data_IF_884390894334
#
_entry.id   IF_884390894334
#
_cell.length_a   1.000
_cell.length_b   1.000
_cell.length_c   1.000
_cell.angle_alpha   90.00
_cell.angle_beta   90.00
_cell.angle_gamma   90.00
#
_symmetry.space_group_name_H-M   'P 1'
#
loop_
_entity.id
_entity.type
_entity.pdbx_description
1 polymer ?
#
# COMPACT_ATOMS: atom_id res chain seq x y z
N UNK A 1 -5.20 -25.06 16.05
CA UNK A 1 -4.56 -24.95 14.83
C UNK A 1 -3.27 -24.15 14.78
N UNK A 2 -2.48 -25.08 13.71
CA UNK A 2 -1.20 -24.74 13.68
C UNK A 2 -1.48 -23.16 13.01
N UNK A 3 -0.93 -21.89 13.54
CA UNK A 3 -1.06 -20.91 12.90
C UNK A 3 0.04 -20.51 11.27
N UNK A 4 -0.76 -20.03 10.37
CA UNK A 4 -0.06 -20.16 8.66
C UNK A 4 0.26 -18.71 8.91
N UNK A 5 1.59 -18.17 8.75
CA UNK A 5 2.33 -17.27 7.97
C UNK A 5 1.94 -16.82 7.00
N UNK A 6 0.80 -16.28 6.38
CA UNK A 6 0.64 -15.97 4.96
C UNK A 6 0.99 -15.48 4.01
N UNK A 7 2.46 -14.62 4.97
CA UNK A 7 3.20 -13.96 4.21
C UNK A 7 4.37 -15.53 3.27
N UNK A 8 4.93 -16.08 4.31
CA UNK A 8 5.72 -17.20 3.92
C UNK A 8 5.00 -18.06 2.75
N UNK A 9 3.27 -18.48 3.57
CA UNK A 9 2.54 -19.15 2.64
C UNK A 9 2.21 -19.05 1.10
N UNK A 10 2.12 -17.52 1.26
CA UNK A 10 1.77 -16.82 -0.38
C UNK A 10 3.49 -17.03 -1.25
N UNK A 11 4.40 -16.35 -0.66
CA UNK A 11 5.53 -16.10 -1.25
C UNK A 11 6.46 -17.17 -1.35
N UNK A 12 6.21 -18.39 -0.58
CA UNK A 12 7.38 -19.34 -0.42
C UNK A 12 6.30 -20.88 -0.68
N UNK A 13 5.68 -21.18 -0.38
CA UNK A 13 4.63 -22.52 -0.06
C UNK A 13 4.02 -22.78 -1.53
N UNK A 14 3.44 -21.49 -1.46
CA UNK A 14 2.24 -21.50 -2.90
C UNK A 14 2.42 -22.18 -3.70
N UNK A 15 3.53 -21.77 -4.34
CA UNK A 15 4.22 -23.18 -5.41
C UNK A 15 4.58 -24.15 -5.50
N UNK A 16 4.91 -24.79 -4.09
CA UNK A 16 5.84 -25.76 -3.17
C UNK A 16 6.12 -27.19 -4.09
N UNK A 17 4.09 -27.40 -4.30
CA UNK A 17 4.01 -29.01 -5.12
C UNK A 17 3.61 -28.71 -6.47
N UNK A 18 4.00 -27.41 -7.14
CA UNK A 18 3.99 -27.50 -8.45
C UNK A 18 4.77 -28.31 -9.63
N UNK A 19 4.30 -28.98 -10.34
CA UNK A 19 5.43 -29.66 -11.03
C UNK A 19 5.61 -28.75 -12.52
N UNK A 20 6.79 -27.95 -12.60
CA UNK A 20 7.37 -27.23 -13.57
C UNK A 20 7.83 -27.83 -14.81
N UNK A 21 7.82 -29.10 -15.12
CA UNK A 21 8.51 -29.71 -16.20
C UNK A 21 6.85 -29.17 -17.23
N UNK A 22 6.22 -28.83 -17.42
CA UNK A 22 5.18 -27.94 -18.41
C UNK A 22 6.27 -26.68 -19.52
N UNK A 23 7.06 -26.27 -18.49
CA UNK A 23 7.58 -25.41 -19.57
C UNK A 23 8.75 -25.74 -20.39
N UNK A 24 9.26 -27.19 -19.65
CA UNK A 24 10.15 -27.88 -20.99
C UNK A 24 9.43 -28.66 -21.66
N UNK A 25 8.20 -29.06 -21.64
CA UNK A 25 7.50 -29.60 -22.03
C UNK A 25 6.95 -28.60 -23.18
N UNK A 26 6.29 -27.39 -22.88
CA UNK A 26 6.07 -26.63 -23.81
C UNK A 26 7.36 -26.29 -25.08
N UNK A 27 8.58 -26.33 -24.54
CA UNK A 27 9.50 -25.99 -25.49
C UNK A 27 9.99 -27.83 -26.04
N UNK A 28 9.54 -27.99 -26.04
CA UNK A 28 10.02 -29.43 -26.90
C UNK A 28 8.96 -29.48 -28.14
N UNK A 29 7.58 -29.65 -27.12
CA UNK A 29 6.59 -29.47 -28.23
C UNK A 29 6.20 -28.58 -29.50
N UNK A 30 7.04 -27.44 -29.20
CA UNK A 30 7.32 -26.22 -30.59
C UNK A 30 8.96 -26.75 -30.86
N UNK A 31 9.68 -27.85 -30.67
CA UNK A 31 10.46 -27.91 -31.69
C UNK A 31 10.05 -29.68 -32.40
N UNK A 32 9.34 -30.34 -31.61
CA UNK A 32 8.69 -31.65 -32.07
C UNK A 32 8.24 -31.74 -33.37
N UNK A 33 8.44 -32.36 -34.64
CA UNK A 33 8.31 -32.41 -36.03
C UNK A 33 7.22 -33.61 -36.19
N UNK A 34 7.24 -34.73 -35.87
CA UNK A 34 6.77 -35.69 -35.46
C UNK A 34 5.24 -36.10 -34.74
N UNK A 35 4.07 -35.95 -35.65
CA UNK A 35 3.03 -35.20 -35.20
C UNK A 35 2.64 -36.28 -34.10
N UNK A 36 3.06 -37.58 -33.98
CA UNK A 36 2.47 -38.76 -33.28
C UNK A 36 3.11 -38.59 -32.05
N UNK A 37 4.33 -38.35 -32.07
CA UNK A 37 5.20 -37.66 -30.74
C UNK A 37 4.58 -36.72 -29.83
N UNK A 38 4.42 -35.68 -30.85
CA UNK A 38 3.95 -33.95 -30.72
C UNK A 38 2.49 -34.17 -30.00
N UNK A 39 1.45 -35.30 -30.40
CA UNK A 39 0.59 -35.45 -29.73
C UNK A 39 0.46 -36.23 -28.39
N UNK A 40 1.20 -36.96 -28.02
CA UNK A 40 1.55 -37.96 -27.16
C UNK A 40 2.65 -36.53 -25.65
N UNK A 41 3.25 -35.22 -26.56
CA UNK A 41 3.68 -34.72 -25.51
C UNK A 41 2.72 -33.62 -25.06
N UNK A 42 1.57 -33.35 -26.21
CA UNK A 42 0.26 -32.53 -25.36
C UNK A 42 -0.21 -32.75 -24.75
N UNK A 43 -1.22 -34.41 -24.35
CA UNK A 43 -1.73 -34.92 -23.19
C UNK A 43 -0.59 -34.85 -22.20
N UNK A 44 0.84 -35.21 -22.13
CA UNK A 44 1.18 -35.20 -20.91
C UNK A 44 1.34 -33.70 -20.28
N UNK A 45 1.23 -32.80 -21.53
CA UNK A 45 1.46 -31.17 -20.65
C UNK A 45 -0.29 -31.04 -20.21
N UNK A 46 -1.32 -31.35 -20.81
CA UNK A 46 -2.78 -31.30 -20.46
C UNK A 46 -2.52 -31.81 -18.87
N UNK A 47 -2.38 -33.24 -19.04
CA UNK A 47 -2.23 -33.94 -17.63
C UNK A 47 -1.36 -33.15 -16.39
N UNK A 48 -0.54 -32.48 -16.52
CA UNK A 48 0.12 -31.58 -15.90
C UNK A 48 -0.51 -30.29 -15.34
N UNK A 49 -0.85 -29.82 -16.63
CA UNK A 49 -1.52 -28.52 -15.94
C UNK A 49 -2.69 -29.17 -15.45
N UNK A 50 -3.84 -29.59 -15.68
CA UNK A 50 -5.03 -29.94 -14.76
C UNK A 50 -4.66 -30.34 -13.46
N UNK A 51 -3.57 -31.26 -13.17
CA UNK A 51 -3.21 -31.35 -12.22
C UNK A 51 -2.62 -29.82 -10.84
N UNK A 52 -1.46 -29.27 -11.43
CA UNK A 52 -1.53 -27.98 -11.05
C UNK A 52 -2.72 -26.54 -11.02
N UNK A 53 -3.28 -26.96 -11.86
CA UNK A 53 -4.39 -25.94 -11.84
C UNK A 53 -5.06 -26.53 -10.46
N UNK A 54 -5.57 -27.99 -10.15
CA UNK A 54 -6.09 -28.49 -9.17
C UNK A 54 -5.18 -27.86 -7.20
N UNK A 55 -3.91 -27.80 -7.57
CA UNK A 55 -3.07 -27.39 -6.46
C UNK A 55 -2.97 -25.80 -6.01
N UNK A 56 -3.24 -25.10 -7.37
CA UNK A 56 -3.09 -23.78 -7.26
C UNK A 56 -4.92 -23.73 -6.58
N UNK A 57 -5.60 -24.07 -7.22
CA UNK A 57 -7.37 -24.03 -6.39
C UNK A 57 -7.09 -24.18 -5.20
N UNK A 58 -6.28 -25.28 -4.57
CA UNK A 58 -6.54 -25.66 -2.88
C UNK A 58 -6.00 -24.55 -2.13
N UNK A 59 -4.74 -23.93 -2.99
CA UNK A 59 -3.77 -23.11 -2.40
C UNK A 59 -4.75 -21.50 -2.43
N UNK A 60 -5.08 -21.01 -3.41
CA UNK A 60 -5.88 -20.33 -3.43
C UNK A 60 -7.39 -20.25 -2.22
N UNK A 61 -8.03 -21.06 -2.19
CA UNK A 61 -9.14 -21.70 -1.42
C UNK A 61 -8.10 -21.47 0.33
N UNK A 62 -6.94 -21.76 0.47
CA UNK A 62 -6.41 -22.05 1.72
C UNK A 62 -6.11 -20.10 1.69
N UNK A 63 -5.79 -19.21 1.22
CA UNK A 63 -5.55 -18.16 1.00
C UNK A 63 -6.77 -17.08 1.17
N UNK A 64 -8.05 -17.59 0.74
CA UNK A 64 -9.32 -16.85 0.98
C UNK A 64 -10.37 -17.43 1.59
N UNK A 65 -10.10 -18.63 2.55
CA UNK A 65 -11.25 -19.46 3.10
C UNK A 65 -11.82 -19.00 4.09
N UNK A 66 -12.91 -19.34 4.08
CA UNK A 66 -13.50 -18.94 6.09
C UNK A 66 -12.21 -19.35 6.89
N UNK A 67 -12.17 -18.61 8.09
CA UNK A 67 -11.45 -18.31 9.41
C UNK A 67 -10.05 -18.32 9.64
N UNK A 68 -9.35 -17.35 9.07
CA UNK A 68 -8.08 -16.81 9.48
C UNK A 68 -7.94 -16.11 11.08
N UNK A 69 -9.39 -15.81 11.64
CA UNK A 69 -9.39 -15.31 12.95
C UNK A 69 -11.18 -15.09 13.35
N UNK A 70 -10.88 -14.87 14.59
CA UNK A 70 -12.67 -14.63 14.53
C UNK A 70 -12.88 -13.35 14.23
N UNK A 71 -14.37 -13.13 13.92
CA UNK A 71 -14.90 -11.93 13.61
C UNK A 71 -14.48 -10.85 14.48
N UNK A 72 -14.57 -11.17 15.62
CA UNK A 72 -14.12 -10.04 16.21
C UNK A 72 -13.02 -9.37 17.20
N UNK A 73 -12.11 -10.57 16.48
CA UNK A 73 -10.70 -10.20 17.18
C UNK A 73 -9.60 -11.08 16.15
N UNK A 74 -8.92 -10.53 15.38
CA UNK A 74 -7.85 -11.29 14.57
C UNK A 74 -6.69 -11.67 15.90
N UNK A 75 -6.13 -12.45 16.05
CA UNK A 75 -5.74 -13.60 17.34
C UNK A 75 -4.16 -12.49 17.70
N UNK A 76 -3.54 -11.67 16.64
CA UNK A 76 -2.22 -11.12 16.52
C UNK A 76 -1.99 -9.58 16.44
N UNK A 77 -2.83 -9.06 16.89
CA UNK A 77 -3.23 -7.32 16.82
C UNK A 77 -1.62 -6.98 17.27
N UNK A 78 -1.09 -6.64 16.38
CA UNK A 78 0.46 -6.04 16.90
C UNK A 78 0.33 -4.76 17.78
N UNK A 79 0.69 -5.10 19.24
CA UNK A 79 1.05 -3.97 19.51
C UNK A 79 2.35 -3.25 18.83
N UNK A 80 2.17 -2.07 19.06
CA UNK A 80 2.89 -0.50 18.83
C UNK A 80 3.48 0.05 19.82
N UNK A 81 4.21 -0.05 21.01
CA UNK A 81 4.28 0.73 22.29
C UNK A 81 4.73 2.18 21.41
N UNK A 82 5.92 2.17 20.53
CA UNK A 82 6.21 3.65 20.05
C UNK A 82 4.96 4.04 18.88
N UNK A 83 4.01 3.94 18.84
CA UNK A 83 3.22 4.26 18.18
C UNK A 83 1.81 5.16 19.18
N UNK A 84 1.85 6.05 19.37
CA UNK A 84 1.36 6.88 20.24
C UNK A 84 0.14 7.22 19.84
N UNK A 85 0.23 7.45 18.22
CA UNK A 85 -0.97 8.51 17.79
C UNK A 85 -1.83 7.20 16.51
N UNK A 86 -2.99 7.15 16.72
CA UNK A 86 -3.63 5.71 15.83
C UNK A 86 -4.92 6.16 15.62
N UNK A 87 -5.33 6.12 13.94
CA UNK A 87 -6.29 6.37 13.62
C UNK A 87 -6.92 4.89 13.61
N UNK A 88 -8.24 4.71 14.10
CA UNK A 88 -9.05 2.96 14.61
C UNK A 88 -10.31 3.88 13.94
N UNK A 89 -10.53 2.57 13.36
CA UNK A 89 -12.36 2.43 13.20
C UNK A 89 -12.48 2.35 11.62
N UNK A 90 -11.33 2.82 10.96
CA UNK A 90 -11.34 2.78 9.29
C UNK A 90 -11.69 1.15 8.84
N UNK A 91 -13.10 0.63 8.84
CA UNK A 91 -13.70 -0.12 7.89
C UNK A 91 -13.28 0.21 6.67
N UNK A 92 -12.71 -1.21 6.01
CA UNK A 92 -12.81 -1.06 4.19
C UNK A 92 -14.20 -1.22 3.57
N UNK A 93 -13.96 -0.59 2.63
CA UNK A 93 -15.51 -0.70 1.73
C UNK A 93 -15.34 -1.65 0.63
N UNK A 94 -16.41 -1.85 0.37
CA UNK A 94 -16.16 -2.37 -0.99
C UNK A 94 -15.84 -1.66 -2.29
N UNK A 95 -14.59 -2.23 -3.15
CA UNK A 95 -14.60 -3.66 -3.36
C UNK A 95 -13.63 -4.50 -2.19
N UNK A 96 -12.97 -3.53 -1.72
CA UNK A 96 -11.89 -4.72 -0.65
C UNK A 96 -10.50 -3.72 -0.56
N UNK A 97 -9.12 -4.32 -0.69
CA UNK A 97 -7.99 -2.47 -0.47
C UNK A 97 -6.79 -3.99 -1.20
N UNK A 98 -6.56 -3.47 -2.40
CA UNK A 98 -5.65 -3.67 -2.98
C UNK A 98 -4.06 -3.00 -2.59
N UNK A 99 -3.05 -4.27 -2.58
CA UNK A 99 -2.21 -3.33 -1.71
C UNK A 99 -0.60 -4.56 -2.52
N UNK A 100 0.36 -4.24 -2.65
CA UNK A 100 1.68 -4.80 -3.15
C UNK A 100 1.18 -5.17 -4.82
N UNK A 101 0.36 -4.61 -5.53
CA UNK A 101 0.35 -5.49 -6.94
C UNK A 101 1.21 -4.86 -7.85
N UNK A 102 2.22 -4.23 -7.39
CA UNK A 102 3.87 -4.32 -8.14
C UNK A 102 4.51 -5.53 -7.80
N UNK A 103 4.61 -6.36 -7.04
CA UNK A 103 5.20 -7.43 -6.95
C UNK A 103 4.42 -8.41 -7.64
N UNK A 104 5.39 -9.24 -8.39
CA UNK A 104 5.55 -10.16 -9.26
C UNK A 104 5.18 -11.62 -8.15
N UNK A 105 4.00 -12.51 -8.77
CA UNK A 105 3.19 -13.31 -8.08
C UNK A 105 3.01 -14.70 -9.11
N UNK A 106 3.54 -14.36 -10.32
CA UNK A 106 3.06 -15.15 -11.24
C UNK A 106 3.97 -16.40 -12.03
N UNK A 107 3.13 -17.38 -12.04
CA UNK A 107 4.00 -18.68 -12.44
C UNK A 107 3.37 -18.61 -14.07
N UNK A 108 2.60 -18.28 -14.42
CA UNK A 108 1.83 -18.71 -16.07
C UNK A 108 0.82 -19.49 -15.16
N UNK A 109 0.07 -20.56 -14.26
CA UNK A 109 -0.73 -20.96 -14.62
C UNK A 109 -2.21 -20.97 -14.20
N UNK A 110 -3.28 -21.44 -14.72
CA UNK A 110 -4.00 -21.09 -14.56
C UNK A 110 -5.03 -20.88 -13.31
N UNK A 111 -5.82 -19.44 -13.34
CA UNK A 111 -6.51 -19.53 -12.00
C UNK A 111 -5.27 -19.01 -10.38
N UNK A 112 -4.12 -18.49 -11.30
CA UNK A 112 -2.98 -18.00 -9.53
C UNK A 112 -3.23 -16.94 -9.70
N UNK A 113 -3.27 -16.45 -8.34
CA UNK A 113 -2.94 -15.04 -7.91
C UNK A 113 -1.77 -14.77 -8.77
N UNK A 114 -2.18 -13.77 -9.81
CA UNK A 114 -0.57 -13.00 -10.60
C UNK A 114 0.04 -12.35 -9.72
N UNK A 115 -0.87 -11.19 -8.88
CA UNK A 115 -0.07 -10.27 -8.21
C UNK A 115 0.21 -10.57 -6.84
N UNK A 116 1.37 -9.61 -6.48
CA UNK A 116 1.76 -9.83 -5.08
C UNK A 116 0.99 -8.96 -4.33
N UNK A 117 0.86 -9.18 -2.44
CA UNK A 117 0.46 -8.19 -1.81
C UNK A 117 1.42 -7.79 -1.27
N UNK A 118 1.38 -6.99 0.05
CA UNK A 118 2.26 -6.68 1.16
C UNK A 118 1.77 -7.37 2.54
N UNK A 119 2.83 -8.11 3.09
CA UNK A 119 2.62 -8.95 4.39
C UNK A 119 4.14 -8.02 5.14
N UNK A 120 3.40 -7.74 6.78
CA UNK A 120 4.69 -7.86 7.75
C UNK A 120 5.25 -9.25 7.64
N UNK A 121 6.58 -9.15 7.44
CA UNK A 121 7.71 -10.08 7.53
C UNK A 121 7.64 -11.50 8.63
N UNK A 122 7.15 -10.87 9.83
CA UNK A 122 7.31 -11.64 11.01
C UNK A 122 5.68 -12.40 11.76
N UNK A 123 4.92 -12.07 11.41
CA UNK A 123 3.29 -12.67 11.40
C UNK A 123 2.99 -12.99 10.11
N UNK A 124 3.14 -12.48 8.78
CA UNK A 124 2.81 -12.64 8.01
C UNK A 124 1.72 -12.18 7.58
N UNK A 125 1.13 -10.84 8.66
CA UNK A 125 -0.36 -10.31 7.91
C UNK A 125 -0.69 -9.36 6.83
N UNK A 126 -1.50 -9.23 6.41
CA UNK A 126 -1.35 -8.31 5.12
C UNK A 126 -1.31 -7.06 5.77
N UNK A 127 -0.87 -6.00 5.05
CA UNK A 127 -0.49 -4.82 5.75
C UNK A 127 -0.31 -3.56 4.82
N UNK A 128 -0.59 -2.17 5.09
CA UNK A 128 0.22 -1.33 4.33
C UNK A 128 1.30 -0.24 4.70
N UNK A 129 2.03 -1.31 3.75
CA UNK A 129 3.38 0.21 4.47
C UNK A 129 3.12 1.32 4.58
N UNK A 130 3.67 1.77 5.97
CA UNK A 130 3.85 3.16 6.62
C UNK A 130 4.16 4.45 4.94
N UNK A 131 5.22 3.69 4.29
CA UNK A 131 5.95 4.41 2.99
C UNK A 131 4.74 4.94 2.26
N UNK A 132 3.96 3.64 1.87
CA UNK A 132 2.90 4.59 0.86
C UNK A 132 1.55 4.84 1.84
N UNK A 133 1.29 4.98 3.12
CA UNK A 133 0.82 5.79 3.61
C UNK A 133 0.88 7.29 3.87
N UNK A 134 2.24 7.37 4.31
CA UNK A 134 3.23 8.08 3.80
C UNK A 134 3.03 9.50 2.75
N UNK A 135 3.15 8.37 1.34
CA UNK A 135 3.10 8.76 0.05
C UNK A 135 1.66 9.61 -0.30
N UNK A 136 0.45 8.77 -0.23
CA UNK A 136 -1.08 9.33 -0.49
C UNK A 136 -0.88 10.21 0.78
N UNK A 137 -0.34 10.94 2.33
CA UNK A 137 -0.91 11.93 2.84
C UNK A 137 -0.21 13.01 2.49
N UNK A 138 1.09 12.76 1.99
CA UNK A 138 1.85 13.27 1.23
C UNK A 138 1.38 14.14 -0.06
N UNK A 139 0.88 13.49 -0.85
CA UNK A 139 0.25 13.79 -2.53
C UNK A 139 -1.11 14.82 -1.86
N UNK A 140 -2.12 14.16 -1.31
CA UNK A 140 -3.08 15.44 -0.75
C UNK A 140 -3.07 16.73 0.31
N UNK A 141 -2.39 16.18 1.09
CA UNK A 141 -1.49 17.07 2.28
C UNK A 141 -2.49 18.57 2.13
N UNK A 142 -1.08 19.36 0.66
CA UNK A 142 -1.32 20.31 0.94
C UNK A 142 -3.23 21.18 0.10
N UNK A 143 -3.63 20.29 -0.42
CA UNK A 143 -4.99 20.53 -1.06
C UNK A 143 -6.15 20.62 0.22
N UNK A 144 -6.06 19.48 0.94
CA UNK A 144 -6.97 19.15 2.05
C UNK A 144 -6.30 19.99 3.16
N UNK A 145 -5.25 20.45 3.69
CA UNK A 145 -4.91 22.14 4.42
C UNK A 145 -5.28 23.22 3.92
N UNK A 146 -5.10 23.30 3.12
CA UNK A 146 -6.29 24.64 2.22
C UNK A 146 -7.22 24.90 2.47
N UNK A 147 -7.93 23.50 2.58
CA UNK A 147 -9.81 23.47 2.97
C UNK A 147 -9.87 24.15 4.22
N UNK A 148 -9.55 23.44 5.12
CA UNK A 148 -9.55 23.68 6.63
C UNK A 148 -8.50 24.30 7.35
N UNK A 149 -7.60 24.80 6.67
CA UNK A 149 -6.37 25.91 7.95
C UNK A 149 -6.53 26.97 6.71
N UNK A 150 -7.39 27.23 5.88
CA UNK A 150 -7.42 28.97 4.76
C UNK A 150 -6.82 30.16 5.65
N UNK A 151 -6.92 29.89 6.89
CA UNK A 151 -6.63 31.31 7.21
C UNK A 151 -5.28 30.80 8.33
N UNK A 152 -4.85 30.16 8.29
CA UNK A 152 -3.12 29.81 8.90
C UNK A 152 -2.10 30.62 7.75
N UNK A 153 -1.36 31.02 9.51
CA UNK A 153 -0.17 31.60 8.66
C UNK A 153 1.12 31.23 8.63
N UNK A 154 1.03 29.81 8.83
CA UNK A 154 2.06 28.59 8.50
C UNK A 154 2.43 28.26 7.35
N UNK A 155 3.52 28.70 7.00
CA UNK A 155 4.17 27.78 5.43
C UNK A 155 4.42 26.35 5.26
N UNK A 156 3.08 26.39 4.09
CA UNK A 156 3.08 25.33 3.99
C UNK A 156 4.05 24.43 3.42
N UNK A 157 4.85 24.76 2.72
CA UNK A 157 6.27 24.32 1.73
C UNK A 157 7.43 23.94 3.62
N UNK A 158 7.65 24.11 4.39
CA UNK A 158 8.13 24.25 5.24
C UNK A 158 6.97 23.16 6.05
N UNK A 159 6.20 23.22 6.27
CA UNK A 159 5.57 22.36 7.33
C UNK A 159 5.54 21.07 6.26
N UNK A 160 5.46 20.91 4.80
CA UNK A 160 5.50 19.56 4.03
C UNK A 160 6.99 18.80 4.71
N UNK A 161 7.74 20.02 4.65
CA UNK A 161 8.90 18.93 4.46
C UNK A 161 9.48 18.80 6.45
N UNK A 162 8.45 19.84 7.49
CA UNK A 162 8.79 18.69 8.36
C UNK A 162 8.17 17.64 8.81
N UNK A 163 6.98 17.58 8.28
CA UNK A 163 6.09 16.38 8.23
C UNK A 163 6.45 15.07 7.68
N UNK A 164 6.76 15.39 6.69
CA UNK A 164 6.95 14.28 5.57
C UNK A 164 8.30 13.94 4.81
N UNK A 165 9.18 14.95 4.88
CA UNK A 165 10.88 14.54 5.17
C UNK A 165 11.40 14.96 6.18
N UNK A 166 10.96 15.07 7.59
CA UNK A 166 11.97 15.38 8.66
C UNK A 166 12.95 16.37 8.68
N UNK A 167 12.53 17.34 8.46
CA UNK A 167 13.49 18.34 8.10
C UNK A 167 13.07 19.81 8.44
N UNK A 168 14.03 20.61 8.81
CA UNK A 168 13.96 21.93 9.20
C UNK A 168 14.33 23.11 8.58
N UNK A 169 13.62 24.42 8.23
CA UNK A 169 14.67 25.33 7.44
C UNK A 169 15.43 25.78 7.83
N UNK A 170 16.48 25.59 7.15
CA UNK A 170 17.85 26.39 7.52
C UNK A 170 18.14 27.93 7.09
N UNK A 171 17.20 28.88 7.18
CA UNK A 171 17.11 30.27 7.09
C UNK A 171 19.02 30.96 6.73
N UNK A 172 19.70 30.53 8.04
CA UNK A 172 20.93 31.39 8.14
C UNK A 172 21.89 30.77 6.85
N UNK A 173 21.36 29.55 6.79
CA UNK A 173 22.75 28.72 5.58
C UNK A 173 22.08 29.20 4.49
N UNK A 174 20.78 29.35 3.85
CA UNK A 174 20.26 30.51 2.69
C UNK A 174 20.49 31.47 2.72
N UNK A 175 20.37 32.42 3.77
CA UNK A 175 21.21 33.56 3.93
C UNK A 175 22.53 34.44 3.60
N UNK A 176 23.15 33.15 3.81
CA UNK A 176 24.91 32.78 3.70
C UNK A 176 24.99 32.86 2.42
N UNK A 177 24.49 31.92 1.78
CA UNK A 177 24.46 31.42 0.61
C UNK A 177 24.10 32.98 -0.85
N UNK A 178 23.18 33.32 -0.22
CA UNK A 178 22.47 34.87 -1.02
C UNK A 178 23.93 35.86 -0.91
N UNK A 179 23.80 36.09 0.61
CA UNK A 179 24.73 36.86 0.86
C UNK A 179 26.37 37.06 0.30
N UNK A 180 26.78 35.57 0.08
CA UNK A 180 28.11 35.87 -1.07
C UNK A 180 27.85 35.35 -2.32
N UNK A 181 26.52 35.07 -2.52
CA UNK A 181 26.46 35.05 -4.47
C UNK A 181 25.57 36.94 -4.63
N UNK A 182 25.37 37.83 -3.83
CA UNK A 182 24.97 38.98 -4.42
C UNK A 182 25.33 40.22 -3.78
N UNK A 183 25.91 40.24 -2.85
CA UNK A 183 26.71 41.32 -2.31
C UNK A 183 25.15 41.90 -1.54
N UNK A 184 25.36 43.15 -1.91
CA UNK A 184 24.64 44.24 -1.00
C UNK A 184 22.93 43.46 -1.40
N UNK A 185 22.70 43.25 -2.76
CA UNK A 185 21.10 42.87 -2.98
C UNK A 185 20.44 41.45 -2.65
N UNK A 186 21.62 41.06 -1.78
CA UNK A 186 21.03 39.57 -1.20
C UNK A 186 19.52 39.52 -0.34
N UNK A 187 19.21 40.47 0.05
CA UNK A 187 18.41 40.39 0.68
C UNK A 187 17.05 40.11 -0.17
N UNK A 188 16.99 41.16 -1.13
CA UNK A 188 15.76 41.20 -2.24
C UNK A 188 15.83 40.01 -3.23
N UNK A 189 17.02 39.57 -3.52
CA UNK A 189 16.86 38.49 -3.85
C UNK A 189 16.64 37.03 -3.05
N UNK A 190 16.88 37.33 -1.83
CA UNK A 190 16.80 35.69 -1.32
C UNK A 190 14.93 35.69 -0.93
N UNK A 191 14.61 37.17 -0.69
CA UNK A 191 12.71 37.06 -0.30
C UNK A 191 12.25 36.79 -1.52
N UNK A 192 12.90 36.86 -2.59
CA UNK A 192 12.20 36.75 -4.13
C UNK A 192 12.47 35.41 -4.51
N UNK A 193 13.49 34.59 -3.60
CA UNK A 193 13.90 33.39 -4.32
C UNK A 193 13.72 32.11 -3.67
N UNK A 194 13.38 32.15 -2.11
CA UNK A 194 12.54 31.62 -1.39
C UNK A 194 11.08 31.64 -1.32
N UNK A 195 10.87 32.08 -2.16
CA UNK A 195 9.13 31.94 -2.44
C UNK A 195 9.39 30.20 -3.33
N UNK A 196 10.30 29.72 -3.98
CA UNK A 196 10.68 28.66 -4.17
C UNK A 196 11.16 27.22 -3.73
N UNK A 197 10.75 26.26 -3.39
CA UNK A 197 11.01 25.63 -2.77
C UNK A 197 12.72 24.62 -2.65
N UNK A 198 12.66 24.50 -4.18
CA UNK A 198 14.12 24.49 -4.57
C UNK A 198 15.86 25.20 -3.82
N UNK A 199 15.09 26.65 -3.60
CA UNK A 199 16.16 27.34 -3.64
C UNK A 199 16.03 27.67 -2.00
N UNK A 200 15.06 26.82 -0.97
CA UNK A 200 15.30 26.60 0.17
C UNK A 200 16.53 25.85 0.59
N UNK A 201 16.51 25.81 1.77
CA UNK A 201 17.63 24.66 2.28
C UNK A 201 17.11 24.07 3.78
N UNK A 202 17.21 22.88 3.77
CA UNK A 202 16.51 22.20 5.02
C UNK A 202 17.57 21.34 5.83
N UNK A 203 17.97 20.76 6.87
CA UNK A 203 18.48 20.46 7.77
C UNK A 203 17.72 19.47 8.48
N UNK A 204 18.49 17.82 8.49
CA UNK A 204 17.81 16.73 9.08
C UNK A 204 17.40 17.08 10.10
N UNK A 205 15.86 16.66 10.98
CA UNK A 205 15.76 16.60 12.00
C UNK A 205 16.41 15.31 13.21
N UNK A 206 16.37 15.01 14.25
CA UNK A 206 16.75 13.92 15.31
C UNK A 206 15.23 13.19 14.41
N UNK A 207 15.67 11.68 14.54
CA UNK A 207 14.49 11.12 14.63
C UNK A 207 13.15 11.02 15.63
N UNK A 208 13.67 11.46 16.51
CA UNK A 208 13.28 11.43 18.30
C UNK A 208 12.21 12.83 17.84
N UNK A 209 12.75 13.84 17.18
CA UNK A 209 11.79 15.36 16.95
C UNK A 209 10.57 14.91 15.24
N UNK A 210 10.82 13.79 15.03
CA UNK A 210 10.37 13.66 13.70
C UNK A 210 8.52 12.84 13.80
N UNK A 211 8.26 12.94 13.22
CA UNK A 211 6.83 12.36 12.82
C UNK A 211 7.52 10.85 12.23
N UNK A 212 6.69 9.25 12.87
CA UNK A 212 7.37 8.29 12.21
C UNK A 212 5.58 7.87 11.85
N UNK A 213 5.76 7.49 10.55
CA UNK A 213 4.62 6.63 9.61
C UNK A 213 4.89 5.30 9.88
N UNK A 214 4.02 4.13 10.68
CA UNK A 214 4.03 3.03 10.91
C UNK A 214 3.29 2.22 9.64
N UNK A 215 3.43 0.81 9.64
CA UNK A 215 2.64 0.17 8.88
C UNK A 215 1.15 0.44 9.14
N UNK A 216 0.16 -0.03 8.36
CA UNK A 216 -1.46 0.22 8.80
C UNK A 216 -1.32 -1.44 8.63
N UNK A 217 -2.20 -1.96 9.82
CA UNK A 217 -2.94 -3.36 9.92
C UNK A 217 -4.04 -3.62 10.10
N UNK A 218 -4.07 -4.72 9.63
CA UNK A 218 -5.61 -4.93 10.25
C UNK A 218 -6.07 -5.81 11.79
N UNK A 219 -7.04 -4.78 12.48
CA UNK A 219 -7.47 -5.07 13.51
C UNK A 219 -8.41 -6.39 13.73
N UNK A 220 -9.44 -6.01 12.77
CA UNK A 220 -11.17 -7.08 12.79
C UNK A 220 -10.88 -7.15 11.53
N UNK A 221 -11.95 -8.70 11.17
CA UNK A 221 -11.48 -9.02 10.00
C UNK A 221 -12.32 -8.83 9.89
N UNK A 222 -13.49 -9.25 8.51
CA UNK A 222 -14.72 -9.31 7.98
C UNK A 222 -15.91 -9.54 8.36
N UNK A 223 -17.44 -9.75 8.46
CA UNK A 223 -18.31 -10.53 9.04
C UNK A 223 -17.89 -12.10 8.48
N UNK A 224 -17.42 -12.49 8.14
CA UNK A 224 -17.58 -13.78 7.64
C UNK A 224 -15.97 -14.68 8.13
N UNK A 225 -15.08 -13.51 9.05
CA UNK A 225 -14.26 -13.89 9.80
C UNK A 225 -12.59 -13.86 8.61
N UNK A 226 -12.97 -13.32 7.28
CA UNK A 226 -12.13 -13.21 6.30
C UNK A 226 -11.37 -12.36 6.63
N UNK A 227 -9.58 -12.38 6.48
CA UNK A 227 -8.91 -11.15 5.96
C UNK A 227 -8.80 -10.81 4.42
N UNK A 228 -8.26 -12.20 3.93
CA UNK A 228 -8.19 -11.67 2.01
C UNK A 228 -9.09 -12.34 2.06
N UNK A 229 -9.10 -11.65 0.10
CA UNK A 229 -10.20 -12.40 -1.06
C UNK A 229 -9.71 -12.39 -2.21
N UNK A 230 -10.03 -13.20 -3.07
CA UNK A 230 -9.85 -12.89 -4.53
C UNK A 230 -10.81 -11.81 -4.90
N UNK A 231 -10.14 -11.34 -6.08
CA UNK A 231 -10.52 -10.80 -7.26
C UNK A 231 -9.93 -11.26 -8.21
N UNK A 232 -11.23 -10.39 -9.71
CA UNK A 232 -10.58 -10.59 -10.58
C UNK A 232 -10.88 -10.01 -11.71
N UNK A 233 -9.77 -9.30 -12.46
CA UNK A 233 -9.76 -7.78 -13.42
C UNK A 233 -9.62 -8.90 -14.92
N UNK A 234 -10.69 -8.29 -15.78
CA UNK A 234 -10.25 -8.93 -16.89
C UNK A 234 -10.46 -7.45 -18.12
N UNK A 235 -9.12 -7.30 -18.45
CA UNK A 235 -8.09 -6.74 -19.42
C UNK A 235 -9.36 -6.83 -20.96
N UNK A 236 -10.11 -5.89 -21.23
CA UNK A 236 -10.12 -5.79 -22.67
C UNK A 236 -9.08 -5.74 -23.32
N UNK A 237 -8.95 -6.45 -24.26
CA UNK A 237 -7.90 -6.01 -25.41
C UNK A 237 -8.36 -5.14 -26.11
N UNK A 238 -7.92 -4.66 -27.68
CA UNK A 238 -8.32 -4.09 -28.50
C UNK A 238 -8.83 -4.74 -29.19
N UNK A 239 -9.36 -6.07 -29.25
CA UNK A 239 -10.03 -6.96 -30.12
C UNK A 239 -11.20 -7.98 -29.05
N UNK A 240 -12.45 -7.24 -29.69
CA UNK A 240 -13.38 -7.17 -28.86
C UNK A 240 -14.09 -8.58 -28.83
N UNK A 241 -13.10 -9.61 -30.06
CA UNK A 241 -14.15 -10.92 -30.36
C UNK A 241 -13.19 -12.05 -29.30
N UNK A 242 -11.79 -11.29 -28.87
CA UNK A 242 -11.06 -12.39 -27.96
C UNK A 242 -11.78 -12.70 -26.33
N UNK A 243 -12.36 -13.30 -25.96
CA UNK A 243 -12.24 -13.61 -24.33
C UNK A 243 -11.41 -13.46 -24.16
N UNK A 244 -11.48 -12.68 -22.82
CA UNK A 244 -10.27 -11.84 -22.29
C UNK A 244 -9.93 -13.12 -20.99
N UNK A 245 -8.81 -13.05 -20.97
CA UNK A 245 -8.12 -14.00 -19.62
C UNK A 245 -8.40 -13.13 -18.29
N UNK A 246 -9.08 -13.55 -17.20
CA UNK A 246 -8.99 -13.08 -16.32
C UNK A 246 -7.84 -12.87 -15.48
N UNK A 247 -7.49 -12.11 -14.78
CA UNK A 247 -6.58 -12.02 -14.28
C UNK A 247 -6.92 -11.53 -12.51
N UNK A 248 -7.11 -13.20 -11.82
CA UNK A 248 -6.81 -13.12 -10.35
C UNK A 248 -5.73 -12.68 -9.33
N UNK A 249 -6.42 -11.79 -8.57
CA UNK A 249 -5.50 -11.28 -7.52
C UNK A 249 -6.18 -11.55 -6.27
N UNK A 250 -5.10 -11.51 -5.34
CA UNK A 250 -5.75 -11.42 -4.10
C UNK A 250 -5.35 -10.08 -3.63
N UNK A 251 -6.78 -9.74 -2.55
CA UNK A 251 -6.86 -8.69 -1.76
C UNK A 251 -6.93 -8.52 -0.04
N UNK A 252 -7.29 -7.63 0.47
CA UNK A 252 -7.53 -7.44 1.79
C UNK A 252 -9.24 -6.96 1.58
N UNK A 253 -10.21 -8.01 2.46
CA UNK A 253 -11.39 -8.41 2.18
C UNK A 253 -12.24 -6.92 2.96
N UNK A 254 -13.76 -6.35 1.88
CA UNK A 254 -13.89 -5.38 2.45
C UNK A 254 -14.87 -5.77 3.88
N UNK A 255 -15.04 -5.02 4.47
CA UNK A 255 -15.69 -5.14 5.69
C UNK A 255 -14.50 -5.42 6.94
N UNK A 256 -12.94 -5.51 6.48
CA UNK A 256 -11.83 -5.65 7.57
C UNK A 256 -11.95 -4.09 8.16
N UNK A 257 -11.44 -4.45 9.31
CA UNK A 257 -11.16 -2.67 10.35
C UNK A 257 -9.30 -2.84 10.28
N UNK A 258 -8.98 -1.49 9.62
CA UNK A 258 -7.83 -1.09 9.66
C UNK A 258 -7.65 0.20 10.50
N UNK A 259 -6.24 -0.29 10.63
CA UNK A 259 -5.79 0.91 12.22
C UNK A 259 -4.32 1.22 11.08
N UNK A 260 -4.60 2.77 11.41
CA UNK A 260 -3.01 3.34 10.77
C UNK A 260 -2.30 4.13 12.54
N UNK A 261 -0.75 3.80 12.45
CA UNK A 261 -0.43 3.92 13.31
C UNK A 261 1.37 4.99 12.98
N UNK A 262 1.09 6.16 14.00
CA UNK A 262 1.96 6.83 13.76
C UNK A 262 2.55 7.48 15.16
N UNK A 263 3.40 8.48 15.18
CA UNK A 263 4.39 8.68 16.01
C UNK A 263 4.35 10.37 15.72
N UNK A 264 3.57 11.19 16.29
CA UNK A 264 3.64 12.32 15.84
C UNK A 264 4.05 13.46 16.77
N UNK A 265 4.63 14.13 16.27
CA UNK A 265 5.31 15.36 17.23
C UNK A 265 4.63 16.60 16.95
N UNK A 266 4.55 17.83 17.39
CA UNK A 266 4.34 18.88 17.02
C UNK A 266 5.17 20.02 16.02
N UNK A 267 5.11 20.62 14.89
CA UNK A 267 5.62 21.26 14.05
C UNK A 267 5.82 22.90 14.76
N UNK A 268 7.01 22.99 14.65
CA UNK A 268 7.03 24.77 14.66
C UNK A 268 7.80 25.40 13.73
N UNK A 269 7.23 26.17 13.24
CA UNK A 269 6.91 27.22 11.61
C UNK A 269 7.21 28.12 11.80
N UNK A 270 8.13 28.84 11.55
CA UNK A 270 8.31 30.27 11.94
C UNK A 270 7.55 31.40 12.88
N UNK A 271 7.42 30.18 14.29
CA UNK A 271 7.22 30.74 15.36
C UNK A 271 5.55 30.52 15.33
N UNK A 272 5.05 29.87 14.59
CA UNK A 272 3.86 29.47 14.19
C UNK A 272 3.71 27.63 14.62
N UNK A 273 2.47 26.87 15.40
CA UNK A 273 2.47 25.68 16.06
C UNK A 273 1.49 25.27 14.75
N UNK A 274 1.70 23.69 14.76
CA UNK A 274 1.05 22.73 14.11
C UNK A 274 0.99 21.73 15.03
N UNK A 275 -0.43 21.33 15.89
CA UNK A 275 0.01 20.64 17.02
C UNK A 275 -0.25 19.28 16.35
N UNK A 276 0.40 17.84 16.85
CA UNK A 276 0.49 16.37 16.67
C UNK A 276 -1.16 16.22 16.54
N UNK A 277 -2.44 16.86 17.04
CA UNK A 277 -3.83 16.35 16.93
C UNK A 277 -4.31 16.90 15.72
N UNK A 278 -4.01 17.88 15.17
CA UNK A 278 -4.30 18.58 14.00
C UNK A 278 -3.67 17.73 12.74
N UNK A 279 -2.67 17.52 13.17
CA UNK A 279 -1.58 15.96 11.98
C UNK A 279 -2.72 15.15 11.86
N UNK A 280 -3.13 14.35 12.48
CA UNK A 280 -3.81 13.34 13.34
C UNK A 280 -5.58 14.05 12.46
N UNK A 281 -6.08 14.94 13.04
CA UNK A 281 -7.48 14.98 12.11
C UNK A 281 -7.11 15.07 10.34
N UNK A 282 -6.05 15.52 10.18
CA UNK A 282 -5.88 15.92 8.76
C UNK A 282 -5.72 14.76 8.00
N UNK A 283 -4.76 14.05 8.56
CA UNK A 283 -4.56 12.80 7.87
C UNK A 283 -5.89 11.70 7.88
N UNK A 284 -6.37 11.92 8.82
CA UNK A 284 -7.97 11.12 8.81
C UNK A 284 -8.56 11.50 7.93
N UNK A 285 -8.72 12.76 7.56
CA UNK A 285 -9.90 13.49 6.63
C UNK A 285 -9.21 12.96 5.08
N UNK A 286 -7.75 13.16 4.84
CA UNK A 286 -7.11 12.27 3.95
C UNK A 286 -7.14 11.32 3.67
N UNK A 287 -7.20 10.11 4.54
CA UNK A 287 -7.28 8.31 4.33
C UNK A 287 -8.97 8.16 3.99
N UNK A 288 -9.59 9.17 4.65
CA UNK A 288 -11.56 8.56 4.13
C UNK A 288 -11.76 9.27 3.44
N UNK A 289 -11.34 10.57 2.70
CA UNK A 289 -11.62 11.01 1.34
C UNK A 289 -10.99 10.15 0.16
N UNK A 290 -9.54 9.96 0.31
CA UNK A 290 -9.09 9.64 -0.94
C UNK A 290 -8.55 7.79 -1.39
N UNK A 291 -8.76 6.97 0.44
CA UNK A 291 -8.26 5.89 0.70
C UNK A 291 -7.12 5.85 0.51
N UNK A 292 -6.81 4.30 0.21
CA UNK A 292 -5.31 3.90 0.06
C UNK A 292 -5.00 2.76 -0.44
N UNK A 293 -3.81 2.40 -0.89
CA UNK A 293 -3.31 1.31 -2.01
C UNK A 293 -3.48 1.59 -3.29
N UNK A 294 -3.63 0.24 -3.94
CA UNK A 294 -3.82 0.64 -5.34
C UNK A 294 -5.37 0.77 -5.88
N UNK A 295 -5.58 1.43 -6.99
CA UNK A 295 -7.04 1.36 -7.81
C UNK A 295 -7.93 1.81 -7.33
N UNK A 296 -7.06 2.95 -6.14
CA UNK A 296 -8.43 4.19 -5.35
C UNK A 296 -9.58 4.70 -6.75
N UNK A 297 -8.76 4.86 -7.61
CA UNK A 297 -9.78 5.81 -8.92
C UNK A 297 -11.17 4.02 -9.26
N UNK A 298 -11.02 3.27 -9.32
CA UNK A 298 -12.14 2.53 -8.96
C UNK A 298 -12.32 1.94 -8.34
N UNK A 299 -12.69 2.64 -6.89
CA UNK A 299 -13.21 2.09 -5.58
C UNK A 299 -12.48 1.73 -4.77
N UNK A 300 -11.22 0.44 -5.08
CA UNK A 300 -10.55 -0.25 -4.32
C UNK A 300 -9.65 0.53 -2.86
N UNK A 301 -9.70 -0.01 -1.65
CA UNK A 301 -8.51 0.74 -0.34
C UNK A 301 -9.43 2.18 0.27
N UNK A 302 -10.76 2.23 -0.43
CA UNK A 302 -11.64 3.25 0.18
C UNK A 302 -12.11 2.97 1.43
N UNK A 303 -12.68 3.78 2.26
CA UNK A 303 -13.44 3.53 3.83
C UNK A 303 -14.52 3.78 4.24
N UNK A 304 -15.64 3.04 4.51
CA UNK A 304 -16.83 3.20 4.83
C UNK A 304 -16.94 4.66 5.80
N UNK A 305 -17.68 5.68 4.75
CA UNK A 305 -18.30 6.58 5.78
C UNK A 305 -19.14 6.31 6.98
N UNK A 306 -18.57 6.71 8.04
CA UNK A 306 -19.87 5.88 9.60
C UNK A 306 -20.67 7.22 9.33
N UNK A 307 -21.67 7.03 9.00
CA UNK A 307 -22.95 7.96 8.78
C UNK A 307 -23.21 8.16 10.05
N UNK A 308 -22.58 9.55 10.87
CA UNK A 308 -22.97 9.80 12.28
C UNK A 308 -24.54 10.21 12.05
N UNK A 309 -25.54 9.35 12.78
CA UNK A 309 -26.80 9.69 12.60
C UNK A 309 -26.85 11.38 13.11
N UNK A 310 -27.05 12.50 12.20
CA UNK A 310 -27.63 13.65 12.75
C UNK A 310 -28.95 13.13 13.49
#
# INVERSE_FOLDING_TARGET
>A
MKMLNLHKYYYKDYFKNINFNYLLLEEEIKKEKNDDRKRELIKKLEEINSENERVIKKNNKTLTGDSFSNKDHIPFIINNPIAKDEIENLVIAYPGLVTGVGINHEAKIEGEFKLGVHFDYTWGMPVVYGSSVKGVLKAYFKEIYKIFYKNDAIDLIDLEHDIFCGEVRNKDLEQKIYKEKYGDEWKEKWAKGVQFEKNRKYTPKSIYNRDIFFDAVITVADNDGRILCSDSITPHGDNPLKNPVPLTFMKIAAGCTMEFRFKLVDSKIDGNYFKAEHKKALFKEILETVGVGAKTNVGYGQFQQIKTKK
#
